data_IF_057571657460
#
_entry.id   IF_057571657460
#
_cell.length_a   1.000
_cell.length_b   1.000
_cell.length_c   1.000
_cell.angle_alpha   90.00
_cell.angle_beta   90.00
_cell.angle_gamma   90.00
#
_symmetry.space_group_name_H-M   'P 1'
#
loop_
_entity.id
_entity.type
_entity.pdbx_description
1 polymer ?
#
# COMPACT_ATOMS: atom_id res chain seq x y z
N UNK A 1 21.85 -24.46 3.45
CA UNK A 1 21.78 -22.97 3.71
C UNK A 1 22.93 -21.94 3.06
N UNK A 2 22.42 -21.61 2.07
CA UNK A 2 23.33 -20.21 0.80
C UNK A 2 23.17 -18.88 1.61
N UNK A 3 24.43 -18.45 1.77
CA UNK A 3 24.39 -17.38 2.07
C UNK A 3 24.53 -16.70 0.10
N UNK A 4 23.77 -16.05 0.00
CA UNK A 4 24.50 -15.45 -0.92
C UNK A 4 23.65 -13.40 -0.40
N UNK A 5 25.04 -12.96 -0.96
CA UNK A 5 25.69 -11.71 -0.72
C UNK A 5 24.43 -10.24 -1.36
N UNK A 6 23.97 -9.52 -0.54
CA UNK A 6 23.81 -8.16 -1.09
C UNK A 6 24.82 -7.21 -1.32
N UNK A 7 24.40 -7.04 -2.33
CA UNK A 7 25.01 -5.85 -3.24
C UNK A 7 25.09 -4.20 -2.24
N UNK A 8 25.88 -3.86 -1.43
CA UNK A 8 25.78 -2.24 -1.21
C UNK A 8 25.54 -1.23 -2.24
N UNK A 9 24.52 -0.28 -2.65
CA UNK A 9 24.29 0.75 -3.25
C UNK A 9 24.66 1.95 -2.23
N UNK A 10 25.79 2.44 -2.37
CA UNK A 10 25.52 3.97 -1.57
C UNK A 10 25.36 4.80 -2.19
N UNK A 11 23.81 5.55 -1.00
CA UNK A 11 23.55 6.92 -0.98
C UNK A 11 23.66 7.62 -0.21
N UNK A 12 23.63 8.77 -0.17
CA UNK A 12 24.00 9.53 1.05
C UNK A 12 22.43 11.27 1.08
N UNK A 13 22.12 10.77 2.33
CA UNK A 13 20.80 11.88 2.17
C UNK A 13 20.65 12.34 3.66
N UNK A 14 20.63 13.37 3.46
CA UNK A 14 20.27 14.84 4.65
C UNK A 14 19.37 15.57 4.44
N UNK A 15 18.42 14.90 5.69
CA UNK A 15 16.93 15.80 6.57
C UNK A 15 15.55 15.44 5.80
N UNK A 16 15.35 14.02 6.44
CA UNK A 16 13.65 13.74 6.54
C UNK A 16 13.45 13.47 7.88
N UNK A 17 12.33 14.08 8.33
CA UNK A 17 11.97 13.29 9.73
C UNK A 17 10.82 13.01 9.89
N UNK A 18 10.19 11.86 9.07
CA UNK A 18 9.43 10.84 9.30
C UNK A 18 9.74 9.68 8.95
N UNK A 19 9.27 8.38 9.77
CA UNK A 19 9.41 6.99 9.89
C UNK A 19 9.24 6.49 8.13
N UNK A 20 9.57 5.40 7.84
CA UNK A 20 9.04 4.89 6.48
C UNK A 20 8.08 3.67 6.56
N UNK A 21 7.55 4.10 7.52
CA UNK A 21 6.20 2.92 8.05
C UNK A 21 5.28 3.83 7.23
N UNK A 22 4.75 4.85 7.26
CA UNK A 22 4.08 6.09 6.63
C UNK A 22 3.23 6.07 5.85
N UNK A 23 4.38 5.46 4.93
CA UNK A 23 4.91 5.33 3.09
C UNK A 23 3.73 4.00 2.73
N UNK A 24 3.67 3.24 3.48
CA UNK A 24 2.93 1.95 3.14
C UNK A 24 1.38 2.37 2.84
N UNK A 25 1.21 3.25 3.47
CA UNK A 25 -0.41 3.86 3.47
C UNK A 25 -1.36 3.99 2.22
N UNK A 26 -0.54 3.88 0.96
CA UNK A 26 -0.69 4.23 0.01
C UNK A 26 -0.96 2.90 -1.13
N UNK A 27 -0.67 1.77 -0.64
CA UNK A 27 -0.72 -0.04 -0.89
C UNK A 27 -2.31 0.32 -0.90
N UNK A 28 -3.27 -0.42 -1.82
CA UNK A 28 -4.43 -1.17 -1.97
C UNK A 28 -4.46 -2.29 -0.75
N UNK A 29 -5.36 -1.93 0.26
CA UNK A 29 -5.18 -3.23 1.29
C UNK A 29 -5.24 -4.96 0.83
N UNK A 30 -5.35 -4.97 -0.38
CA UNK A 30 -5.42 -6.42 -1.06
C UNK A 30 -3.59 -6.25 -1.48
N UNK A 31 -3.27 -5.87 -2.64
CA UNK A 31 -1.70 -5.19 -2.28
C UNK A 31 -0.60 -5.84 -1.31
N UNK A 32 -1.22 -5.06 -0.20
CA UNK A 32 -1.07 -4.88 1.21
C UNK A 32 -0.96 -6.44 1.45
N UNK A 33 -2.43 -7.19 1.51
CA UNK A 33 -2.70 -8.46 2.40
C UNK A 33 -1.60 -9.42 1.14
N UNK A 34 -1.55 -9.36 -0.28
CA UNK A 34 -0.57 -10.57 -0.40
C UNK A 34 0.77 -10.46 -0.65
N UNK A 35 1.23 -8.91 -0.90
CA UNK A 35 2.73 -8.72 0.13
C UNK A 35 3.11 -9.15 1.60
N UNK A 36 1.89 -8.98 2.44
CA UNK A 36 2.34 -9.61 3.58
C UNK A 36 1.47 -11.13 4.38
N UNK A 37 1.08 -11.19 3.24
CA UNK A 37 0.63 -13.24 3.77
C UNK A 37 1.84 -14.02 3.04
N UNK A 38 3.05 -13.63 2.57
CA UNK A 38 4.17 -14.30 2.07
C UNK A 38 5.33 -13.66 2.80
N UNK A 39 5.58 -12.09 3.30
CA UNK A 39 6.32 -11.88 4.21
C UNK A 39 6.10 -12.03 5.54
N UNK A 40 7.12 -12.90 5.79
CA UNK A 40 7.69 -13.35 7.24
C UNK A 40 8.04 -12.14 7.75
N UNK A 41 8.44 -11.32 7.83
CA UNK A 41 9.11 -10.00 8.72
C UNK A 41 9.72 -9.47 7.66
N UNK A 42 9.62 -8.04 8.45
CA UNK A 42 9.38 -6.68 7.99
C UNK A 42 10.48 -5.85 8.70
N UNK A 43 11.76 -5.68 8.43
CA UNK A 43 12.41 -4.79 9.45
C UNK A 43 12.71 -3.30 8.57
N UNK A 44 12.78 -2.24 9.58
CA UNK A 44 13.18 -1.31 8.78
C UNK A 44 14.35 -0.82 9.40
N UNK A 45 15.68 -1.10 8.66
CA UNK A 45 16.89 -1.09 9.27
C UNK A 45 17.60 0.52 8.66
N UNK A 46 17.62 1.20 10.02
CA UNK A 46 18.98 2.15 9.76
C UNK A 46 20.30 2.48 9.50
N UNK A 47 20.78 2.47 8.06
CA UNK A 47 21.92 1.90 7.79
C UNK A 47 22.59 3.89 7.07
N UNK A 48 23.65 4.29 7.78
CA UNK A 48 24.13 5.16 7.41
C UNK A 48 23.06 6.85 7.17
N UNK A 49 22.09 6.62 8.00
CA UNK A 49 20.85 7.63 8.16
C UNK A 49 19.55 7.61 7.04
N UNK A 50 19.70 6.12 5.97
CA UNK A 50 19.19 6.15 5.35
C UNK A 50 17.69 4.62 5.68
N UNK A 51 16.87 4.82 5.53
CA UNK A 51 15.83 3.82 6.45
C UNK A 51 16.01 2.85 4.98
N UNK A 52 16.43 1.45 5.60
CA UNK A 52 16.04 0.33 4.45
C UNK A 52 15.07 -0.37 5.35
N UNK A 53 14.32 -0.98 3.76
CA UNK A 53 12.80 -2.10 4.19
C UNK A 53 13.34 -3.02 3.95
N UNK A 54 13.94 -4.12 5.03
CA UNK A 54 14.20 -5.50 4.61
C UNK A 54 12.98 -6.36 4.57
N UNK A 55 12.46 -7.22 3.36
CA UNK A 55 11.35 -8.00 3.37
C UNK A 55 11.96 -9.05 3.25
N UNK A 56 11.97 -10.48 4.54
CA UNK A 56 11.85 -11.37 4.30
C UNK A 56 10.47 -12.85 4.20
N UNK A 57 11.27 -13.65 3.09
CA UNK A 57 9.80 -14.12 2.51
C UNK A 57 9.41 -15.74 2.97
N UNK A 58 8.48 -16.69 3.64
CA UNK A 58 8.73 -17.64 3.85
C UNK A 58 9.33 -19.11 3.38
N UNK A 59 10.13 -19.06 1.82
CA UNK A 59 10.43 -19.83 1.25
C UNK A 59 11.69 -19.73 0.79
N UNK A 60 12.46 -18.56 1.03
CA UNK A 60 13.46 -18.30 0.83
C UNK A 60 14.17 -17.67 -0.33
N UNK A 61 13.13 -16.56 -0.80
CA UNK A 61 13.24 -15.67 -1.28
C UNK A 61 13.99 -14.30 -1.37
N UNK A 62 14.59 -14.32 -1.94
CA UNK A 62 15.28 -12.52 -1.75
C UNK A 62 14.07 -11.60 -2.37
N UNK A 63 13.66 -10.62 -1.90
CA UNK A 63 12.95 -9.56 -2.88
C UNK A 63 14.45 -8.51 -2.68
N UNK A 64 14.48 -7.69 -3.58
CA UNK A 64 15.05 -6.79 -3.85
C UNK A 64 14.35 -5.50 -3.76
N UNK A 65 14.26 -4.55 -3.61
CA UNK A 65 13.35 -3.28 -3.75
C UNK A 65 14.09 -2.45 -3.84
N UNK A 66 14.39 -1.77 -4.54
CA UNK A 66 14.48 -0.57 -5.18
C UNK A 66 14.27 0.59 -5.03
N UNK A 67 14.29 1.44 -4.55
CA UNK A 67 13.73 2.77 -4.39
C UNK A 67 14.41 4.26 -5.21
N UNK A 68 13.87 4.63 -6.42
CA UNK A 68 14.75 5.46 -6.74
C UNK A 68 13.49 6.99 -6.73
N UNK A 69 14.39 7.93 -6.25
CA UNK A 69 13.46 9.29 -6.40
C UNK A 69 13.93 9.77 -7.84
N UNK A 70 12.84 10.30 -8.79
CA UNK A 70 12.94 10.64 -9.98
C UNK A 70 13.11 12.30 -9.65
N UNK A 71 13.56 13.24 -10.13
CA UNK A 71 13.48 14.23 -10.68
C UNK A 71 13.39 14.90 -11.73
N UNK A 72 12.32 14.89 -11.85
CA UNK A 72 12.11 15.45 -13.51
C UNK A 72 13.25 16.65 -14.23
N UNK A 73 13.66 16.80 -15.38
CA UNK A 73 14.61 18.01 -15.68
C UNK A 73 13.43 18.94 -16.49
N UNK A 74 12.39 19.21 -16.37
CA UNK A 74 11.90 20.26 -16.48
C UNK A 74 11.49 21.08 -15.09
N UNK A 75 11.42 22.53 -15.08
CA UNK A 75 11.06 23.81 -14.06
C UNK A 75 10.13 23.56 -13.45
N UNK A 76 8.21 23.32 -13.60
CA UNK A 76 7.42 24.09 -13.73
C UNK A 76 6.56 22.67 -13.61
N UNK A 77 6.35 21.58 -12.66
CA UNK A 77 5.95 21.03 -11.77
C UNK A 77 6.70 20.71 -10.43
N UNK A 78 6.44 20.95 -9.05
CA UNK A 78 7.27 20.81 -7.95
C UNK A 78 6.62 19.32 -7.58
N UNK A 79 5.84 18.35 -8.64
CA UNK A 79 5.77 17.21 -8.51
C UNK A 79 6.87 16.16 -8.10
N UNK A 80 6.74 15.54 -7.01
CA UNK A 80 7.57 14.94 -6.63
C UNK A 80 7.04 13.22 -6.60
N UNK A 81 7.60 12.63 -7.88
CA UNK A 81 7.19 11.22 -8.27
C UNK A 81 8.18 10.14 -7.18
N UNK A 82 7.62 9.30 -6.61
CA UNK A 82 8.18 8.63 -6.33
C UNK A 82 8.41 7.24 -6.80
N UNK A 83 9.17 5.88 -7.28
CA UNK A 83 9.19 5.13 -8.37
C UNK A 83 9.82 4.04 -7.07
N UNK A 84 9.49 3.23 -7.23
CA UNK A 84 9.58 1.62 -6.87
C UNK A 84 9.62 0.38 -8.06
N UNK A 85 10.89 0.11 -8.06
CA UNK A 85 10.53 -1.60 -8.47
C UNK A 85 10.84 -2.72 -8.49
N UNK A 86 9.84 -3.63 -8.15
CA UNK A 86 9.69 -4.58 -7.69
C UNK A 86 10.52 -5.75 -8.69
N UNK A 87 11.01 -6.95 -8.85
CA UNK A 87 12.19 -7.78 -9.64
C UNK A 87 12.05 -8.54 -9.03
N UNK A 88 11.12 -9.59 -9.52
CA UNK A 88 10.82 -11.34 -9.57
C UNK A 88 10.89 -12.15 -10.60
N UNK A 89 11.94 -13.12 -10.33
CA UNK A 89 11.86 -13.76 -12.01
C UNK A 89 11.52 -13.40 -13.19
N UNK A 90 12.06 -12.23 -13.31
CA UNK A 90 11.90 -12.24 -15.10
C UNK A 90 10.77 -10.98 -15.07
N UNK A 91 9.85 -10.93 -14.32
CA UNK A 91 8.92 -9.64 -14.30
C UNK A 91 9.35 -8.71 -13.65
N UNK A 92 8.96 -7.49 -13.95
CA UNK A 92 9.36 -6.28 -13.75
C UNK A 92 7.79 -5.23 -13.23
N UNK A 93 7.42 -5.15 -12.37
CA UNK A 93 6.27 -4.14 -11.91
C UNK A 93 6.97 -3.09 -11.53
N UNK A 94 5.94 -2.33 -12.73
CA UNK A 94 6.29 -0.50 -12.16
C UNK A 94 5.68 -0.32 -11.82
N UNK A 95 5.20 0.43 -10.66
CA UNK A 95 3.90 1.48 -10.07
C UNK A 95 4.53 2.88 -10.32
N UNK A 96 3.99 3.75 -10.97
CA UNK A 96 3.81 5.08 -11.11
C UNK A 96 2.98 5.38 -10.02
N UNK A 97 3.43 6.14 -9.12
CA UNK A 97 2.19 7.29 -7.95
C UNK A 97 2.50 8.28 -8.69
N UNK A 98 1.98 8.60 -9.81
CA UNK A 98 1.44 10.16 -10.30
C UNK A 98 -0.04 10.54 -9.37
N UNK A 99 0.60 11.46 -8.20
CA UNK A 99 -0.57 11.36 -7.37
C UNK A 99 -0.98 12.89 -8.21
N UNK A 100 -1.96 12.73 -9.25
CA UNK A 100 -2.62 13.99 -9.37
C UNK A 100 -3.57 13.77 -8.30
N UNK A 101 -3.22 15.37 -7.78
CA UNK A 101 -4.02 16.09 -6.64
C UNK A 101 -5.14 16.26 -6.84
N UNK A 102 -5.94 15.06 -6.75
CA UNK A 102 -7.26 14.85 -6.84
C UNK A 102 -8.52 16.19 -6.00
N UNK A 103 -8.76 16.85 -6.05
CA UNK A 103 -9.51 17.60 -5.40
C UNK A 103 -10.18 16.68 -4.75
N UNK A 104 -11.05 16.50 -3.67
CA UNK A 104 -12.65 15.91 -3.17
C UNK A 104 -13.38 17.03 -2.58
N UNK A 105 -14.19 17.11 -2.70
CA UNK A 105 -15.39 17.91 -2.15
C UNK A 105 -15.99 17.45 -1.12
N UNK A 106 -16.16 17.58 -0.15
CA UNK A 106 -16.62 16.86 1.37
C UNK A 106 -17.60 17.99 2.26
N UNK A 107 -18.55 17.15 2.65
CA UNK A 107 -19.66 17.89 3.48
C UNK A 107 -18.73 17.73 5.06
N UNK A 108 -18.62 18.80 5.99
CA UNK A 108 -18.55 18.71 7.26
C UNK A 108 -19.67 18.95 8.06
N UNK A 109 -19.60 18.23 9.15
CA UNK A 109 -21.19 18.93 9.92
C UNK A 109 -20.85 18.48 11.30
N UNK A 110 -20.89 19.60 12.34
CA UNK A 110 -20.06 19.84 13.65
C UNK A 110 -21.28 20.15 14.39
N UNK A 111 -21.57 19.15 15.83
CA UNK A 111 -22.41 18.90 16.38
C UNK A 111 -22.11 18.80 17.48
N UNK A 112 -22.57 19.59 18.85
CA UNK A 112 -23.32 20.88 18.75
C UNK A 112 -22.32 22.04 18.12
N UNK A 113 -23.36 22.78 17.38
CA UNK A 113 -22.33 24.14 16.90
C UNK A 113 -23.57 25.34 17.21
N UNK A 114 -23.37 26.11 17.98
CA UNK A 114 -24.00 27.39 18.39
C UNK A 114 -24.41 27.86 17.12
N UNK A 115 -25.73 28.21 16.41
CA UNK A 115 -25.79 29.45 15.25
C UNK A 115 -25.70 30.75 15.34
N UNK A 116 -24.03 30.75 16.32
CA UNK A 116 -23.97 32.74 16.66
C UNK A 116 -22.66 32.73 15.10
N UNK A 117 -22.56 34.20 14.75
CA UNK A 117 -21.47 34.32 13.96
C UNK A 117 -20.15 33.97 14.73
N UNK A 118 -20.03 34.41 15.83
CA UNK A 118 -18.52 34.49 16.20
C UNK A 118 -18.43 32.36 16.36
N UNK A 119 -19.56 31.65 16.59
CA UNK A 119 -18.41 30.02 16.61
C UNK A 119 -17.98 29.62 14.87
N UNK A 120 -19.56 30.10 13.96
CA UNK A 120 -19.30 29.86 12.42
C UNK A 120 -17.98 30.31 11.89
N UNK A 121 -17.40 31.68 12.22
CA UNK A 121 -16.50 32.61 11.72
C UNK A 121 -15.22 32.13 12.52
N UNK A 122 -15.37 31.21 13.84
CA UNK A 122 -13.68 30.26 14.01
C UNK A 122 -13.79 28.77 13.32
N UNK A 123 -14.71 28.43 13.30
CA UNK A 123 -14.80 27.10 12.23
C UNK A 123 -13.84 27.23 10.81
N UNK A 124 -14.46 28.53 10.04
CA UNK A 124 -14.20 29.23 8.72
C UNK A 124 -12.73 29.67 9.16
N UNK A 125 -12.26 30.23 9.94
CA UNK A 125 -10.92 30.32 10.40
C UNK A 125 -10.00 29.02 10.42
N UNK A 126 -10.35 28.34 10.99
CA UNK A 126 -10.04 27.22 11.32
C UNK A 126 -9.56 26.13 10.11
N UNK A 127 -10.98 26.41 8.98
CA UNK A 127 -10.52 25.56 7.59
C UNK A 127 -10.06 26.35 6.61
N UNK A 128 -9.94 27.88 6.90
CA UNK A 128 -8.86 28.47 6.13
C UNK A 128 -7.37 28.08 6.22
N UNK A 129 -7.23 27.73 7.64
CA UNK A 129 -5.58 27.49 7.83
C UNK A 129 -5.38 25.96 7.32
N UNK A 130 -5.74 25.26 6.87
CA UNK A 130 -5.30 24.01 6.66
C UNK A 130 -4.66 24.07 4.93
N UNK A 131 -3.19 24.02 4.58
CA UNK A 131 -3.29 24.38 3.35
C UNK A 131 -4.22 23.12 2.37
N UNK A 132 -4.78 23.11 1.17
CA UNK A 132 -5.16 23.09 0.43
C UNK A 132 -6.76 22.59 0.24
N UNK A 133 -6.95 23.08 1.64
CA UNK A 133 -8.46 23.40 1.74
C UNK A 133 -9.29 24.55 1.21
N UNK A 134 -10.25 24.56 0.67
CA UNK A 134 -10.86 26.01 -0.29
C UNK A 134 -12.56 25.51 0.48
N UNK A 135 -13.06 26.71 0.96
CA UNK A 135 -14.23 26.82 1.69
C UNK A 135 -15.55 26.97 0.60
N UNK A 136 -16.05 26.35 0.02
CA UNK A 136 -17.10 26.17 -1.04
C UNK A 136 -18.45 27.03 -0.37
N UNK A 137 -19.22 26.59 0.83
CA UNK A 137 -20.33 26.98 1.35
C UNK A 137 -20.15 26.23 2.37
N UNK A 138 -21.73 27.35 3.07
CA UNK A 138 -21.80 27.55 4.71
C UNK A 138 -23.15 27.27 5.15
N UNK A 139 -23.45 26.72 5.19
CA UNK A 139 -24.86 26.05 6.28
C UNK A 139 -24.69 26.92 7.68
N UNK A 140 -25.10 27.65 8.05
CA UNK A 140 -25.43 28.36 9.59
C UNK A 140 -26.48 27.90 10.29
N UNK A 141 -27.17 27.71 10.09
CA UNK A 141 -28.72 26.58 10.55
C UNK A 141 -28.22 25.09 10.74
N UNK A 142 -27.33 24.35 10.10
CA UNK A 142 -27.58 23.44 10.53
C UNK A 142 -25.66 22.97 10.52
N UNK A 143 -25.21 23.63 11.23
CA UNK A 143 -23.65 23.76 11.61
C UNK A 143 -23.15 22.95 10.32
N UNK A 144 -23.34 23.01 8.65
CA UNK A 144 -22.82 22.18 8.07
C UNK A 144 -21.98 22.87 7.20
N UNK A 145 -20.72 22.63 6.61
CA UNK A 145 -19.76 23.52 5.79
C UNK A 145 -18.94 22.43 4.29
N UNK A 146 -19.19 22.72 3.55
CA UNK A 146 -18.76 22.06 2.26
C UNK A 146 -17.57 22.56 2.11
N UNK A 147 -16.45 22.05 1.82
CA UNK A 147 -15.16 21.69 1.16
C UNK A 147 -14.64 21.27 0.02
N UNK A 148 -13.76 22.45 -0.59
CA UNK A 148 -12.86 21.17 -1.49
C UNK A 148 -11.48 20.91 -1.00
N UNK A 149 -10.96 19.68 -0.73
CA UNK A 149 -9.66 19.53 -0.45
C UNK A 149 -8.56 18.76 -1.14
N UNK A 150 -7.70 18.82 -0.83
CA UNK A 150 -6.24 17.93 -1.48
C UNK A 150 -6.29 17.29 -0.45
N UNK A 151 -5.83 17.26 0.56
CA UNK A 151 -5.60 16.46 1.60
C UNK A 151 -6.67 15.97 2.21
N UNK A 152 -6.27 14.65 2.65
CA UNK A 152 -6.81 13.75 3.18
C UNK A 152 -8.27 13.74 4.38
N UNK A 153 -9.76 13.87 3.94
CA UNK A 153 -10.85 14.53 4.98
C UNK A 153 -10.12 14.33 6.15
N UNK A 154 -10.27 13.01 6.55
CA UNK A 154 -9.55 12.18 8.20
C UNK A 154 -8.74 13.66 8.77
N UNK A 155 -7.59 13.86 8.16
CA UNK A 155 -6.44 14.65 8.63
C UNK A 155 -7.24 15.85 9.25
N UNK A 156 -8.38 16.62 8.76
CA UNK A 156 -9.52 17.51 8.71
C UNK A 156 -9.98 17.20 9.84
N UNK A 157 -10.59 16.44 9.80
CA UNK A 157 -11.63 15.87 10.78
C UNK A 157 -11.04 15.99 12.58
N UNK A 158 -9.80 14.94 12.29
CA UNK A 158 -9.48 14.95 13.60
C UNK A 158 -8.69 16.62 14.40
N UNK A 159 -8.39 17.06 13.51
CA UNK A 159 -8.01 18.47 13.58
C UNK A 159 -9.27 19.40 14.17
N UNK A 160 -10.09 19.35 13.10
CA UNK A 160 -11.44 20.24 13.77
C UNK A 160 -11.89 19.47 15.17
N UNK A 161 -11.56 18.04 15.41
CA UNK A 161 -12.31 17.87 16.19
C UNK A 161 -11.26 17.98 17.88
N UNK A 162 -9.89 17.83 17.44
CA UNK A 162 -8.73 18.40 18.52
C UNK A 162 -9.06 19.83 18.69
N UNK A 163 -9.37 20.86 18.02
CA UNK A 163 -9.77 22.57 18.21
C UNK A 163 -10.83 22.92 18.67
N UNK A 164 -11.92 21.83 18.66
CA UNK A 164 -13.64 22.12 18.90
C UNK A 164 -14.00 20.50 20.21
N UNK A 165 -13.03 20.26 21.12
CA UNK A 165 -13.33 19.74 22.01
C UNK A 165 -14.63 19.32 22.60
N UNK A 166 -14.99 18.19 22.81
CA UNK A 166 -16.76 18.09 23.43
C UNK A 166 -17.94 18.55 22.07
N UNK A 167 -17.54 18.36 20.98
CA UNK A 167 -18.23 18.41 19.56
C UNK A 167 -18.16 17.15 18.59
N UNK A 168 -18.52 16.89 18.17
CA UNK A 168 -18.39 16.02 16.98
C UNK A 168 -18.69 16.48 15.77
N UNK A 169 -17.87 16.07 14.65
CA UNK A 169 -17.45 16.04 13.54
C UNK A 169 -17.88 15.12 12.67
N UNK A 170 -18.82 15.38 11.72
CA UNK A 170 -19.16 14.45 10.79
C UNK A 170 -18.48 14.76 9.27
N UNK A 171 -18.22 13.41 8.75
CA UNK A 171 -17.99 13.45 7.80
C UNK A 171 -18.68 13.08 6.46
N UNK A 172 -18.99 13.62 5.47
CA UNK A 172 -20.36 13.05 4.25
C UNK A 172 -19.37 13.35 2.45
N UNK A 173 -19.10 12.60 2.09
CA UNK A 173 -18.13 12.11 0.99
C UNK A 173 -19.09 12.93 0.15
N UNK A 174 -19.45 13.81 -0.66
CA UNK A 174 -20.10 14.22 -1.79
C UNK A 174 -19.66 13.54 -3.02
N UNK A 175 -20.07 12.29 -3.58
CA UNK A 175 -19.74 11.70 -4.82
C UNK A 175 -20.06 12.35 -5.82
N UNK A 176 -19.15 13.81 -6.35
CA UNK A 176 -19.49 13.92 -7.56
C UNK A 176 -20.03 13.51 -8.92
N UNK A 177 -21.48 13.27 -9.20
CA UNK A 177 -21.79 12.22 -10.18
C UNK A 177 -21.10 13.00 -11.62
N UNK A 178 -20.37 13.88 -11.49
CA UNK A 178 -20.05 14.93 -12.81
C UNK A 178 -18.95 14.13 -13.28
N UNK A 179 -18.44 13.16 -13.12
CA UNK A 179 -17.45 12.06 -13.93
C UNK A 179 -18.24 10.77 -13.73
N UNK A 180 -19.06 10.20 -14.28
CA UNK A 180 -19.07 8.56 -14.36
C UNK A 180 -18.27 7.74 -14.67
N UNK A 181 -16.44 8.42 -15.05
CA UNK A 181 -15.60 7.56 -15.91
C UNK A 181 -14.39 7.69 -14.17
N UNK A 182 -14.69 7.61 -12.98
CA UNK A 182 -13.73 7.62 -12.34
C UNK A 182 -13.70 6.01 -11.97
N UNK A 183 -12.75 5.88 -12.47
CA UNK A 183 -12.02 4.33 -12.17
C UNK A 183 -12.53 3.05 -11.75
N UNK A 184 -12.74 3.04 -10.66
CA UNK A 184 -13.34 2.39 -9.60
C UNK A 184 -13.88 0.70 -10.75
N UNK A 185 -14.92 1.28 -11.83
CA UNK A 185 -15.03 0.04 -12.60
C UNK A 185 -14.20 -0.65 -13.57
N UNK A 186 -13.00 0.36 -13.73
CA UNK A 186 -11.81 -0.01 -13.89
C UNK A 186 -11.01 -0.95 -13.13
N UNK A 187 -10.94 -0.60 -12.00
CA UNK A 187 -10.62 -1.18 -11.13
C UNK A 187 -10.88 -2.64 -10.50
N UNK A 188 -12.29 -2.66 -10.49
CA UNK A 188 -12.98 -3.72 -10.14
C UNK A 188 -12.64 -5.28 -11.28
N UNK A 189 -12.90 -4.13 -12.61
CA UNK A 189 -12.61 -5.47 -13.50
C UNK A 189 -10.92 -6.15 -13.51
N UNK A 190 -9.92 -4.89 -13.51
CA UNK A 190 -8.79 -5.73 -13.30
C UNK A 190 -8.64 -6.24 -11.86
N UNK A 191 -9.13 -6.34 -10.78
CA UNK A 191 -8.90 -6.92 -9.99
C UNK A 191 -9.72 -8.31 -9.70
N UNK A 192 -11.10 -8.36 -10.52
CA UNK A 192 -11.20 -10.02 -11.06
C UNK A 192 -10.37 -10.31 -12.06
N UNK A 193 -9.61 -9.80 -12.98
CA UNK A 193 -8.73 -10.48 -13.75
C UNK A 193 -7.07 -10.99 -13.03
N UNK A 194 -6.88 -10.27 -12.00
CA UNK A 194 -5.75 -10.58 -10.98
C UNK A 194 -6.42 -11.86 -10.62
N UNK A 195 -7.61 -11.49 -9.63
CA UNK A 195 -7.91 -12.58 -8.74
C UNK A 195 -8.17 -14.13 -10.02
N UNK A 196 -8.48 -14.08 -10.98
CA UNK A 196 -8.79 -15.48 -11.49
C UNK A 196 -7.27 -15.78 -12.12
N UNK A 197 -6.18 -14.54 -12.55
CA UNK A 197 -5.20 -15.06 -13.22
C UNK A 197 -4.42 -16.19 -11.85
N UNK A 198 -4.86 -15.73 -10.27
CA UNK A 198 -4.05 -15.98 -9.19
C UNK A 198 -4.60 -17.48 -8.83
N UNK A 199 -5.98 -17.80 -8.94
CA UNK A 199 -6.32 -18.91 -8.99
C UNK A 199 -5.99 -20.05 -10.21
N UNK A 200 -5.74 -19.37 -11.49
CA UNK A 200 -5.68 -20.58 -12.09
C UNK A 200 -3.70 -21.05 -12.09
N UNK A 201 -3.34 -19.86 -11.28
CA UNK A 201 -1.68 -20.51 -11.16
C UNK A 201 -1.63 -21.17 -10.05
N UNK A 202 -2.74 -21.02 -8.86
CA UNK A 202 -2.46 -21.62 -7.28
C UNK A 202 -3.27 -23.15 -8.00
N UNK A 203 -4.35 -23.47 -8.89
CA UNK A 203 -4.33 -24.90 -9.66
C UNK A 203 -3.50 -24.98 -10.13
N UNK A 204 -2.86 -24.66 -11.17
CA UNK A 204 -1.56 -25.24 -11.86
C UNK A 204 -0.24 -25.70 -11.13
N UNK A 205 -0.22 -24.92 -9.88
CA UNK A 205 0.69 -25.51 -8.46
C UNK A 205 0.22 -26.58 -8.02
N UNK A 206 -1.23 -27.14 -7.59
CA UNK A 206 -1.45 -28.05 -7.31
C UNK A 206 -1.19 -29.13 -8.22
N UNK A 207 -1.33 -29.10 -9.12
CA UNK A 207 -1.48 -30.61 -10.29
C UNK A 207 -0.03 -30.68 -9.86
N UNK A 208 1.13 -29.67 -10.23
CA UNK A 208 2.23 -30.38 -10.21
C UNK A 208 3.23 -30.88 -9.03
N UNK A 209 2.14 -30.69 -7.44
CA UNK A 209 2.68 -31.10 -6.11
C UNK A 209 2.26 -32.39 -6.50
N UNK A 210 0.76 -32.85 -7.49
CA UNK A 210 0.52 -34.23 -7.05
C UNK A 210 1.20 -34.86 -7.82
N UNK A 211 1.96 -34.42 -9.39
CA UNK A 211 2.58 -35.33 -9.90
C UNK A 211 3.95 -35.36 -9.01
N UNK A 212 4.43 -34.52 -8.49
CA UNK A 212 5.83 -34.57 -7.02
C UNK A 212 5.10 -35.47 -6.90
N UNK A 213 4.14 -35.77 -5.86
CA UNK A 213 3.80 -36.61 -4.85
C UNK A 213 3.96 -38.39 -5.57
N UNK A 214 3.32 -38.58 -7.00
CA UNK A 214 2.91 -39.40 -7.36
C UNK A 214 4.40 -40.33 -7.93
N UNK A 215 5.13 -39.17 -8.50
CA UNK A 215 6.98 -39.56 -8.88
C UNK A 215 7.32 -39.92 -8.13
N UNK A 216 7.27 -39.37 -6.45
CA UNK A 216 8.19 -39.82 -5.29
C UNK A 216 7.58 -41.13 -4.83
N UNK A 217 5.96 -41.27 -5.06
CA UNK A 217 5.79 -42.98 -4.63
C UNK A 217 6.63 -43.69 -5.66
N UNK A 218 6.81 -43.56 -7.25
CA UNK A 218 6.98 -44.85 -7.93
C UNK A 218 8.61 -44.58 -7.35
N UNK A 219 9.32 -43.35 -7.07
CA UNK A 219 10.88 -43.56 -6.96
C UNK A 219 10.71 -44.94 -5.40
N UNK A 220 10.00 -44.03 -4.76
CA UNK A 220 10.28 -44.74 -3.26
C UNK A 220 10.16 -46.77 -3.52
N UNK A 221 8.73 -46.87 -4.25
CA UNK A 221 8.50 -48.14 -4.34
C UNK A 221 9.81 -48.89 -5.45
N UNK A 222 10.73 -48.12 -6.47
CA UNK A 222 11.64 -48.75 -6.82
C UNK A 222 12.88 -48.93 -6.22
N UNK A 223 12.74 -48.33 -5.30
CA UNK A 223 14.06 -47.98 -4.56
C UNK A 223 14.05 -49.94 -3.37
N UNK A 224 12.43 -50.28 -2.85
CA UNK A 224 12.06 -51.06 -2.16
C UNK A 224 12.47 -52.45 -2.70
N UNK A 225 12.30 -52.41 -3.83
CA UNK A 225 12.09 -53.69 -5.00
C UNK A 225 13.45 -53.88 -5.13
N UNK A 226 14.75 -52.84 -5.67
CA UNK A 226 15.60 -53.06 -5.58
C UNK A 226 16.48 -53.62 -4.45
N UNK A 227 16.38 -52.76 -2.78
CA UNK A 227 16.69 -53.50 -1.91
C UNK A 227 16.71 -54.86 -1.66
N UNK A 228 15.24 -55.65 -1.96
CA UNK A 228 15.04 -56.94 -1.91
C UNK A 228 15.87 -57.72 -2.64
N UNK A 229 16.03 -57.31 -3.84
CA UNK A 229 16.88 -57.97 -5.07
C UNK A 229 18.35 -58.08 -4.87
N UNK A 230 19.17 -56.81 -3.89
CA UNK A 230 20.64 -57.05 -3.40
C UNK A 230 20.71 -57.71 -2.20
N UNK A 231 19.70 -58.20 -2.01
CA UNK A 231 19.85 -59.15 -0.81
C UNK A 231 21.04 -58.83 0.62
N UNK A 232 20.78 -58.51 1.38
CA UNK A 232 21.67 -57.68 2.23
C UNK A 232 22.45 -59.49 3.14
N UNK A 233 23.68 -59.08 2.56
CA UNK A 233 24.46 -59.89 2.61
C UNK A 233 25.10 -59.37 4.28
N UNK A 234 24.20 -60.08 5.46
CA UNK A 234 24.41 -59.99 6.34
C UNK A 234 26.22 -60.15 7.07
N UNK A 235 27.16 -58.57 6.78
CA UNK A 235 28.46 -58.96 7.13
C UNK A 235 28.59 -59.58 8.96
N UNK A 236 29.27 -60.70 8.40
CA UNK A 236 29.74 -61.23 10.01
C UNK A 236 31.02 -60.76 10.36
#
# INVERSE_FOLDING_TARGET
MAAVAARLCHFSSSSLSKSPSDSLVGLCEESRNFLFSKVERVDVIQSDGEDEVLMEMERGGSIEVEWSRYRPSSSRSSEMTFFFQIQMHGFKIQIHDTSEMTTTTVDLQIIPLHNCTKCIRRVETTLCRFDGVKLLDVDSENGKFTIETTRHPEEIRDALQRKFAGKFVFLSKRINHSNPFSTSLVFDELQERVRERVEKETERCKRLADDLSTSKGIWTAAIREVKDEVGVVDAS
#
